data_IF_857360470026
#
_entry.id   IF_857360470026
#
_cell.length_a   1.000
_cell.length_b   1.000
_cell.length_c   1.000
_cell.angle_alpha   90.00
_cell.angle_beta   90.00
_cell.angle_gamma   90.00
#
_symmetry.space_group_name_H-M   'P 1'
#
loop_
_entity.id
_entity.type
_entity.pdbx_description
1 polymer ?
#
# COMPACT_ATOMS: atom_id res chain seq x y z
N UNK A 1 6.69 20.89 -15.86
CA UNK A 1 6.97 19.89 -15.40
C UNK A 1 6.30 18.20 -15.31
N UNK A 2 4.95 18.66 -15.19
CA UNK A 2 3.70 16.92 -15.52
C UNK A 2 4.03 16.76 -17.18
N UNK A 3 4.20 17.99 -18.11
CA UNK A 3 4.62 17.15 -19.89
C UNK A 3 5.31 16.79 -20.11
N UNK A 4 6.69 16.17 -18.95
CA UNK A 4 8.10 15.94 -18.66
C UNK A 4 7.53 14.60 -18.43
N UNK A 5 6.86 14.47 -17.27
CA UNK A 5 6.47 13.02 -16.29
C UNK A 5 5.72 12.20 -17.79
N UNK A 6 5.01 13.14 -18.24
CA UNK A 6 4.07 12.41 -19.20
C UNK A 6 4.73 11.71 -20.39
N UNK A 7 6.10 12.01 -21.37
CA UNK A 7 7.40 11.44 -21.67
C UNK A 7 7.63 10.01 -21.65
N UNK A 8 7.71 9.50 -20.07
CA UNK A 8 7.62 8.25 -19.73
C UNK A 8 6.85 7.53 -20.61
N UNK A 9 7.38 6.34 -20.59
CA UNK A 9 6.96 5.55 -21.87
C UNK A 9 5.74 4.03 -21.70
N UNK A 10 5.98 3.85 -19.87
CA UNK A 10 4.72 3.32 -19.25
C UNK A 10 3.58 4.24 -18.61
N UNK A 11 2.50 3.26 -18.13
CA UNK A 11 1.84 4.01 -17.05
C UNK A 11 1.41 3.07 -16.11
N UNK A 12 1.17 3.47 -14.85
CA UNK A 12 0.54 2.54 -13.90
C UNK A 12 -0.10 1.41 -14.45
N UNK A 13 -1.47 1.96 -15.19
CA UNK A 13 -2.28 0.91 -16.10
C UNK A 13 -1.27 -0.53 -16.54
N UNK A 14 -0.39 0.25 -17.45
CA UNK A 14 0.47 -0.89 -18.17
C UNK A 14 1.47 -2.30 -17.16
N UNK A 15 1.56 -1.39 -16.15
CA UNK A 15 2.40 -2.39 -15.01
C UNK A 15 2.02 -3.22 -14.21
N UNK A 16 0.37 -2.24 -13.51
CA UNK A 16 -0.74 -3.46 -12.87
C UNK A 16 -1.58 -3.68 -13.60
N UNK A 17 -2.21 -4.85 -14.00
CA UNK A 17 -2.80 -5.99 -14.32
C UNK A 17 -4.37 -5.55 -13.69
N UNK A 18 -4.10 -5.44 -11.84
CA UNK A 18 -5.31 -4.96 -11.30
C UNK A 18 -5.38 -4.29 -10.15
N UNK A 19 -6.41 -2.84 -10.78
CA UNK A 19 -6.43 -1.74 -9.53
C UNK A 19 -7.70 -2.08 -9.51
N UNK A 20 -8.26 -2.62 -8.22
CA UNK A 20 -9.40 -3.44 -7.51
C UNK A 20 -9.77 -2.59 -5.95
N UNK A 21 -10.91 -1.95 -6.27
CA UNK A 21 -11.25 -1.71 -4.93
C UNK A 21 -11.49 -2.13 -4.07
N UNK A 22 -11.58 -2.53 -2.72
CA UNK A 22 -11.91 -3.51 -1.58
C UNK A 22 -13.51 -3.45 -1.69
N UNK A 23 -13.59 -4.82 -0.49
CA UNK A 23 -14.98 -4.97 0.24
C UNK A 23 -15.75 -4.03 0.05
N UNK A 24 -16.88 -4.34 -0.46
CA UNK A 24 -18.41 -3.34 -0.14
C UNK A 24 -19.14 -4.36 0.49
N UNK A 25 -19.34 -4.28 1.90
CA UNK A 25 -20.23 -5.20 2.32
C UNK A 25 -21.88 -4.70 2.73
N UNK A 26 -22.12 -3.25 3.07
CA UNK A 26 -23.09 -2.60 2.42
C UNK A 26 -24.18 -3.40 4.60
N UNK A 27 -23.17 -3.27 5.48
CA UNK A 27 -23.46 -3.64 6.59
C UNK A 27 -22.33 -3.19 7.42
N UNK A 28 -21.21 -2.60 7.34
CA UNK A 28 -20.61 -2.67 7.54
C UNK A 28 -20.30 -2.62 9.64
N UNK A 29 -21.05 -2.30 10.15
CA UNK A 29 -21.51 -2.66 11.59
C UNK A 29 -21.80 -3.91 12.07
N UNK A 30 -22.13 -4.30 10.66
CA UNK A 30 -22.59 -6.16 11.28
C UNK A 30 -21.55 -7.14 11.18
N UNK A 31 -20.77 -6.63 9.74
CA UNK A 31 -19.73 -7.32 8.94
C UNK A 31 -18.68 -7.50 9.53
N UNK A 32 -18.28 -5.92 10.12
CA UNK A 32 -16.96 -5.54 10.60
C UNK A 32 -16.99 -5.83 12.15
N UNK A 33 -15.58 -6.31 12.73
CA UNK A 33 -15.52 -6.70 13.93
C UNK A 33 -14.06 -6.78 14.27
N UNK A 34 -13.96 -6.37 15.69
CA UNK A 34 -12.65 -6.55 16.42
C UNK A 34 -13.26 -7.54 17.07
N UNK A 35 -11.76 -7.69 17.54
CA UNK A 35 -11.14 -8.87 17.85
C UNK A 35 -9.97 -9.99 17.81
N UNK A 36 -10.25 -11.10 17.95
CA UNK A 36 -8.40 -11.98 17.79
C UNK A 36 -8.92 -13.36 17.34
N UNK A 37 -8.00 -14.01 16.68
CA UNK A 37 -8.40 -15.39 16.15
C UNK A 37 -7.67 -16.31 17.46
N UNK A 38 -8.10 -16.85 18.14
CA UNK A 38 -7.97 -18.17 19.02
C UNK A 38 -8.56 -19.46 18.32
N UNK A 39 -7.00 -20.62 18.15
CA UNK A 39 -7.70 -21.55 17.82
C UNK A 39 -8.20 -21.53 16.33
N UNK A 40 -9.41 -22.28 16.66
CA UNK A 40 -10.37 -22.55 15.76
C UNK A 40 -11.59 -21.60 15.36
N UNK A 41 -11.62 -20.16 16.71
CA UNK A 41 -12.38 -19.62 16.68
C UNK A 41 -11.96 -18.13 16.58
N UNK A 42 -12.92 -17.00 16.10
CA UNK A 42 -13.02 -15.58 16.54
C UNK A 42 -13.75 -15.44 17.66
N UNK A 43 -12.88 -14.79 18.48
CA UNK A 43 -13.42 -13.80 19.69
C UNK A 43 -13.48 -12.49 19.55
N UNK A 44 -14.52 -11.59 19.35
CA UNK A 44 -14.21 -10.12 19.20
C UNK A 44 -16.15 -9.77 19.66
N UNK A 45 -16.17 -8.03 19.57
CA UNK A 45 -17.26 -7.49 19.71
C UNK A 45 -17.91 -6.68 18.82
N UNK A 46 -19.38 -7.18 18.61
CA UNK A 46 -20.24 -6.52 17.29
C UNK A 46 -20.65 -5.57 18.45
N UNK A 47 -20.55 -4.66 17.42
CA UNK A 47 -21.04 -3.45 17.25
C UNK A 47 -22.76 -3.43 17.46
N UNK A 48 -23.03 -4.03 16.23
CA UNK A 48 -24.60 -4.16 16.33
C UNK A 48 -25.46 -4.81 17.13
N UNK A 49 -24.22 -5.81 18.04
CA UNK A 49 -25.19 -6.55 18.53
C UNK A 49 -24.95 -6.08 20.11
N UNK A 50 -23.67 -4.96 20.66
CA UNK A 50 -23.31 -4.34 21.89
C UNK A 50 -22.93 -5.33 22.63
N UNK A 51 -22.07 -6.59 22.29
CA UNK A 51 -21.82 -7.74 22.71
C UNK A 51 -20.96 -8.84 22.37
N UNK A 52 -19.93 -9.24 23.53
CA UNK A 52 -18.80 -10.45 22.75
C UNK A 52 -19.54 -11.36 21.93
N UNK A 53 -18.94 -12.07 21.15
CA UNK A 53 -19.51 -12.84 20.15
C UNK A 53 -18.31 -14.10 19.70
N UNK A 54 -18.33 -15.44 19.55
CA UNK A 54 -17.77 -16.65 19.12
C UNK A 54 -18.11 -16.42 18.03
N UNK A 55 -17.28 -16.47 16.78
CA UNK A 55 -17.50 -16.95 15.49
C UNK A 55 -16.43 -17.97 14.87
N UNK A 56 -17.32 -18.91 13.96
CA UNK A 56 -15.92 -19.69 13.20
C UNK A 56 -14.76 -18.70 12.95
N UNK A 57 -13.15 -19.03 12.71
CA UNK A 57 -12.02 -18.01 12.40
C UNK A 57 -12.54 -18.29 10.73
N UNK A 58 -12.47 -19.63 9.92
CA UNK A 58 -12.40 -20.10 8.82
C UNK A 58 -13.05 -18.78 8.26
N UNK A 59 -14.46 -18.29 8.17
CA UNK A 59 -15.26 -17.76 7.46
C UNK A 59 -14.57 -15.87 7.97
N UNK A 60 -14.26 -16.13 8.88
CA UNK A 60 -13.58 -14.81 9.19
C UNK A 60 -12.27 -13.90 8.79
N UNK A 61 -12.10 -12.84 8.04
CA UNK A 61 -10.89 -12.79 7.26
C UNK A 61 -10.17 -11.33 7.98
N UNK A 62 -9.22 -11.15 7.83
CA UNK A 62 -8.52 -10.04 8.41
C UNK A 62 -8.48 -9.21 7.66
N UNK A 63 -9.01 -7.75 7.44
CA UNK A 63 -9.23 -6.81 6.60
C UNK A 63 -8.57 -5.61 7.17
N UNK A 64 -7.88 -4.92 6.29
CA UNK A 64 -7.40 -3.39 6.17
C UNK A 64 -8.30 -2.08 5.84
N UNK A 65 -8.36 -1.46 6.60
CA UNK A 65 -9.22 -0.03 6.57
C UNK A 65 -8.46 1.21 5.70
N UNK A 66 -8.91 1.87 5.18
CA UNK A 66 -8.09 2.80 4.17
C UNK A 66 -7.38 3.86 5.27
N UNK A 67 -7.99 3.80 6.44
CA UNK A 67 -7.16 4.74 7.44
C UNK A 67 -6.19 4.40 8.18
N UNK A 68 -6.22 2.96 8.59
CA UNK A 68 -4.82 2.34 8.64
C UNK A 68 -4.06 1.62 7.51
N UNK A 69 -4.12 2.17 6.49
CA UNK A 69 -3.18 2.09 5.24
C UNK A 69 -1.85 3.35 5.58
N UNK A 70 -0.99 2.84 5.89
CA UNK A 70 0.39 4.32 5.96
C UNK A 70 1.71 3.56 5.22
N UNK A 71 2.54 4.73 5.08
CA UNK A 71 3.71 4.43 4.26
C UNK A 71 4.45 3.98 4.42
N UNK A 72 4.94 2.82 3.74
CA UNK A 72 6.10 1.93 4.22
C UNK A 72 5.95 1.32 5.70
N UNK A 73 4.86 0.94 6.23
CA UNK A 73 4.58 0.42 7.49
C UNK A 73 3.75 -1.08 7.12
N UNK A 74 4.04 -1.94 8.06
CA UNK A 74 4.21 -3.08 8.02
C UNK A 74 2.65 -3.19 8.49
N UNK A 75 1.99 -4.05 7.44
CA UNK A 75 0.34 -3.67 8.30
C UNK A 75 -0.18 -4.81 9.43
N UNK A 76 -0.47 -4.34 9.94
CA UNK A 76 -1.36 -4.25 11.55
C UNK A 76 -2.58 -4.53 11.20
N UNK A 77 -3.35 -5.58 11.22
CA UNK A 77 -4.46 -6.06 11.46
C UNK A 77 -5.50 -5.65 12.78
N UNK A 78 -5.85 -5.24 12.17
CA UNK A 78 -7.21 -4.53 14.12
C UNK A 78 -8.53 -4.87 13.58
N UNK A 79 -8.86 -5.44 12.69
CA UNK A 79 -10.09 -5.58 11.65
C UNK A 79 -10.45 -6.79 11.33
N UNK A 80 -11.42 -7.20 11.57
CA UNK A 80 -11.91 -8.77 10.76
C UNK A 80 -13.39 -8.24 10.02
N UNK A 81 -13.57 -9.02 8.36
CA UNK A 81 -14.74 -9.33 7.82
C UNK A 81 -15.27 -10.91 8.02
N UNK A 82 -16.43 -10.83 8.41
CA UNK A 82 -17.26 -11.66 7.78
C UNK A 82 -17.57 -12.08 6.35
N UNK A 83 -16.45 -12.96 6.01
CA UNK A 83 -16.40 -13.35 4.51
C UNK A 83 -17.28 -15.07 3.76
N UNK A 84 -18.38 -14.86 3.77
CA UNK A 84 -19.60 -15.96 3.44
C UNK A 84 -19.78 -16.15 2.32
N UNK A 85 -18.20 -16.70 1.39
CA UNK A 85 -18.07 -16.89 0.12
C UNK A 85 -16.66 -17.95 -0.18
N UNK A 86 -16.85 -18.78 -0.82
CA UNK A 86 -15.94 -19.20 -1.15
C UNK A 86 -15.21 -19.42 -3.26
N UNK A 87 -14.32 -19.91 -3.88
CA UNK A 87 -13.68 -20.20 -4.58
C UNK A 87 -14.48 -21.29 -4.88
N UNK A 88 -15.17 -21.33 -6.08
CA UNK A 88 -16.17 -21.94 -6.95
C UNK A 88 -15.95 -21.88 -8.28
N UNK A 89 -15.08 -23.00 -9.22
CA UNK A 89 -15.00 -22.89 -10.29
C UNK A 89 -13.85 -21.21 -10.60
N UNK A 90 -12.68 -20.84 -10.08
CA UNK A 90 -11.97 -19.70 -9.86
C UNK A 90 -12.79 -18.63 -9.72
N UNK A 91 -14.36 -18.55 -9.16
CA UNK A 91 -14.74 -17.74 -8.89
C UNK A 91 -15.38 -17.22 -7.79
N UNK A 92 -15.26 -16.51 -7.07
CA UNK A 92 -15.79 -16.06 -5.79
C UNK A 92 -17.25 -15.98 -5.79
N UNK A 93 -17.83 -16.83 -4.90
CA UNK A 93 -19.54 -17.19 -4.92
C UNK A 93 -19.40 -17.04 -4.02
N UNK A 94 -21.32 -16.62 -3.62
CA UNK A 94 -21.73 -16.97 -1.86
C UNK A 94 -21.50 -18.35 -1.49
N UNK A 95 -21.52 -18.53 -0.23
CA UNK A 95 -22.03 -19.89 -0.24
C UNK A 95 -23.40 -19.99 -0.33
N UNK A 96 -24.16 -21.67 -0.66
CA UNK A 96 -25.30 -22.18 0.00
C UNK A 96 -26.00 -22.06 0.96
N UNK A 97 -26.83 -21.39 1.36
CA UNK A 97 -27.77 -21.29 2.81
C UNK A 97 -27.49 -22.41 3.70
N UNK A 98 -27.61 -23.91 3.31
CA UNK A 98 -27.62 -24.74 3.25
C UNK A 98 -26.20 -25.29 3.92
N UNK A 99 -25.30 -24.91 3.51
CA UNK A 99 -23.89 -24.71 3.56
C UNK A 99 -23.40 -23.97 4.31
N UNK A 100 -23.94 -22.48 4.35
CA UNK A 100 -23.55 -22.24 5.38
C UNK A 100 -24.23 -22.36 6.64
N UNK A 101 -25.54 -22.81 6.94
CA UNK A 101 -25.55 -22.84 8.07
C UNK A 101 -25.27 -24.30 9.21
N UNK A 102 -24.49 -25.30 8.11
CA UNK A 102 -24.28 -26.69 8.76
C UNK A 102 -22.41 -26.47 9.00
N UNK A 103 -21.90 -25.87 8.01
CA UNK A 103 -20.50 -25.52 8.11
C UNK A 103 -20.01 -24.76 8.70
N UNK A 104 -21.02 -23.56 9.22
CA UNK A 104 -20.47 -21.78 10.10
C UNK A 104 -21.50 -21.53 10.96
N UNK A 105 -22.32 -22.77 12.03
CA UNK A 105 -23.38 -22.47 12.63
C UNK A 105 -23.83 -21.01 13.91
N UNK A 106 -22.34 -20.85 13.94
CA UNK A 106 -22.13 -19.42 15.13
C UNK A 106 -22.46 -18.44 13.94
N UNK A 107 -21.99 -18.57 13.26
CA UNK A 107 -21.91 -17.05 12.07
C UNK A 107 -22.91 -17.11 11.30
N UNK A 108 -23.62 -17.73 11.34
CA UNK A 108 -25.02 -18.15 10.26
C UNK A 108 -26.12 -17.58 11.37
N UNK A 109 -26.08 -18.07 12.98
CA UNK A 109 -26.84 -17.71 13.74
C UNK A 109 -26.48 -16.15 14.18
N UNK A 110 -25.31 -15.47 14.27
CA UNK A 110 -25.41 -14.45 14.50
C UNK A 110 -25.93 -13.78 13.50
N UNK A 111 -25.87 -13.73 12.01
CA UNK A 111 -26.39 -12.70 11.13
C UNK A 111 -27.55 -13.29 10.68
N UNK A 112 -28.28 -14.28 11.71
CA UNK A 112 -29.84 -14.22 11.48
C UNK A 112 -30.72 -12.95 12.59
N UNK A 113 -29.62 -12.58 13.71
CA UNK A 113 -30.13 -11.29 14.29
C UNK A 113 -30.45 -10.09 13.73
N UNK A 114 -30.06 -10.05 12.46
CA UNK A 114 -30.23 -9.16 10.82
C UNK A 114 -30.55 -9.58 10.06
N UNK A 115 -31.39 -11.17 9.60
CA UNK A 115 -31.78 -11.31 8.48
C UNK A 115 -32.78 -10.57 7.50
N UNK A 116 -33.50 -9.97 8.24
CA UNK A 116 -34.66 -8.69 7.83
C UNK A 116 -34.25 -7.51 6.99
N UNK A 117 -33.13 -6.92 7.75
CA UNK A 117 -32.22 -5.48 7.67
C UNK A 117 -31.43 -6.18 6.60
N UNK A 118 -30.91 -7.23 6.07
CA UNK A 118 -29.43 -7.64 5.50
C UNK A 118 -30.78 -8.05 3.99
N UNK A 119 -32.12 -8.29 3.75
CA UNK A 119 -32.74 -8.48 2.64
C UNK A 119 -33.09 -7.14 2.50
N UNK A 120 -33.04 -6.23 3.10
CA UNK A 120 -34.11 -4.80 3.05
C UNK A 120 -32.75 -4.01 2.34
N UNK A 121 -31.65 -4.26 2.67
CA UNK A 121 -30.30 -3.64 1.95
C UNK A 121 -30.01 -4.07 0.74
N UNK A 122 -30.44 -5.27 0.61
CA UNK A 122 -30.12 -6.46 -0.61
C UNK A 122 -31.17 -5.64 -1.44
N UNK A 123 -32.16 -5.82 -1.45
CA UNK A 123 -33.76 -5.40 -2.22
C UNK A 123 -33.14 -3.67 -2.61
N UNK A 124 -32.96 -2.82 -1.23
CA UNK A 124 -33.12 -1.33 -1.55
C UNK A 124 -31.54 -0.98 -3.04
N UNK A 125 -30.53 -1.68 -2.88
CA UNK A 125 -29.61 -2.03 -3.45
C UNK A 125 -29.74 -2.47 -4.79
N UNK A 126 -30.38 -3.27 -5.17
CA UNK A 126 -30.49 -4.13 -6.19
C UNK A 126 -29.64 -5.35 -6.63
N UNK A 127 -29.47 -5.87 -5.20
CA UNK A 127 -28.74 -7.51 -5.34
C UNK A 127 -29.27 -8.75 -4.79
N UNK A 128 -29.21 -9.88 -5.11
CA UNK A 128 -29.55 -10.80 -5.14
C UNK A 128 -30.35 -11.41 -2.86
N UNK A 129 -31.29 -10.85 -3.21
CA UNK A 129 -32.04 -11.51 -1.79
C UNK A 129 -32.20 -12.44 -1.24
N UNK A 130 -31.65 -13.54 -1.95
CA UNK A 130 -32.07 -14.70 -1.83
C UNK A 130 -30.60 -15.18 -0.78
N UNK A 131 -29.73 -14.62 -1.29
CA UNK A 131 -27.96 -15.21 -0.39
C UNK A 131 -28.24 -13.78 0.33
N UNK A 132 -29.28 -13.27 1.30
CA UNK A 132 -29.46 -12.23 2.02
C UNK A 132 -27.71 -12.07 3.38
N UNK A 133 -27.38 -13.14 3.32
CA UNK A 133 -25.74 -12.87 3.99
C UNK A 133 -24.60 -12.46 3.09
N UNK A 134 -24.90 -12.68 1.83
CA UNK A 134 -23.75 -12.12 1.07
C UNK A 134 -23.05 -11.13 1.58
N UNK A 135 -22.00 -10.39 1.05
CA UNK A 135 -21.40 -9.58 0.79
C UNK A 135 -22.27 -8.64 -0.44
N UNK A 136 -22.30 -7.23 -0.59
CA UNK A 136 -22.59 -6.88 -1.88
C UNK A 136 -21.72 -7.02 -2.95
N UNK A 137 -20.26 -6.73 -2.46
CA UNK A 137 -19.12 -6.57 -3.59
C UNK A 137 -17.98 -7.24 -2.67
N UNK A 138 -18.03 -8.66 -2.70
CA UNK A 138 -16.74 -9.64 -2.11
C UNK A 138 -15.30 -9.09 -2.81
N UNK A 139 -15.47 -8.99 -4.09
CA UNK A 139 -14.26 -9.05 -4.54
C UNK A 139 -14.35 -10.82 -5.08
N UNK A 140 -12.57 -10.91 -6.17
CA UNK A 140 -12.29 -11.76 -6.05
C UNK A 140 -10.86 -12.24 -4.90
N UNK A 141 -11.75 -13.51 -4.36
CA UNK A 141 -10.20 -14.03 -3.38
C UNK A 141 -8.94 -14.11 -4.01
N UNK A 142 -8.93 -14.63 -5.11
CA UNK A 142 -7.75 -14.25 -5.85
C UNK A 142 -6.78 -13.07 -5.88
N UNK A 143 -7.49 -11.92 -6.08
CA UNK A 143 -6.61 -10.66 -5.70
C UNK A 143 -6.21 -10.47 -4.05
N UNK A 144 -6.67 -11.28 -3.44
CA UNK A 144 -6.21 -10.88 -1.66
C UNK A 144 -4.86 -12.17 -1.56
N UNK A 145 -5.42 -13.13 -2.40
CA UNK A 145 -4.27 -14.54 -1.88
C UNK A 145 -2.71 -14.17 -2.66
N UNK A 146 -2.58 -13.24 -3.13
CA UNK A 146 -1.13 -13.22 -3.61
C UNK A 146 -0.64 -11.50 -2.82
N UNK A 147 0.72 -11.33 -3.36
CA UNK A 147 1.40 -10.10 -2.92
C UNK A 147 0.38 -9.14 -3.57
N UNK A 148 0.81 -7.55 -3.24
CA UNK A 148 0.35 -6.69 -4.18
C UNK A 148 0.48 -5.46 -2.99
N UNK A 149 0.35 -4.30 -3.94
CA UNK A 149 0.54 -2.74 -3.16
C UNK A 149 -1.09 -2.66 -2.80
N UNK A 150 -0.82 -1.49 -1.71
CA UNK A 150 -2.58 -0.85 -1.22
C UNK A 150 -2.23 0.44 -0.74
N UNK A 151 -3.01 0.96 -1.39
CA UNK A 151 -3.26 2.76 -1.09
C UNK A 151 -4.52 3.34 -0.62
N UNK A 152 -5.13 3.92 0.50
CA UNK A 152 -6.03 4.57 0.48
C UNK A 152 -6.60 5.54 -0.78
N UNK A 153 -8.27 5.13 -0.60
CA UNK A 153 -8.58 5.96 -1.42
C UNK A 153 -8.83 7.51 -1.27
N UNK A 154 -8.48 8.08 -0.38
CA UNK A 154 -8.23 9.43 0.96
C UNK A 154 -6.69 9.44 0.90
N UNK A 155 -5.92 9.98 0.59
CA UNK A 155 -4.54 10.45 1.15
C UNK A 155 -4.14 11.73 0.79
N UNK A 156 -3.18 11.97 2.27
CA UNK A 156 -2.62 13.29 2.22
C UNK A 156 -0.71 13.40 1.54
N UNK A 157 -0.79 12.39 0.87
CA UNK A 157 1.01 11.97 0.06
C UNK A 157 0.79 10.80 -0.34
N UNK A 158 1.75 9.80 -0.57
CA UNK A 158 2.21 8.62 -1.04
C UNK A 158 2.04 7.51 0.28
N UNK A 159 1.09 7.21 0.58
CA UNK A 159 0.39 6.25 1.45
C UNK A 159 0.25 4.83 0.71
N UNK A 160 1.27 4.00 0.32
CA UNK A 160 1.37 3.08 -0.57
C UNK A 160 1.94 1.59 1.07
N UNK A 161 1.47 0.87 0.69
CA UNK A 161 1.60 -0.38 1.69
C UNK A 161 2.07 -1.37 0.85
N UNK A 162 3.14 -2.17 1.13
CA UNK A 162 3.50 -3.70 0.60
C UNK A 162 2.99 -5.03 1.38
N UNK A 163 1.78 -5.63 0.64
CA UNK A 163 1.10 -6.46 1.50
C UNK A 163 1.38 -8.21 1.19
N UNK A 164 2.47 -8.36 2.25
CA UNK A 164 2.72 -9.91 1.86
C UNK A 164 1.58 -10.86 2.61
N UNK A 165 1.55 -10.51 3.47
CA UNK A 165 0.05 -10.88 4.56
C UNK A 165 -1.28 -11.44 3.88
N UNK A 166 -1.67 -10.96 2.47
CA UNK A 166 -2.52 -11.41 1.88
C UNK A 166 -3.78 -10.94 2.47
N UNK A 167 -3.89 -9.84 2.83
CA UNK A 167 -4.92 -8.81 4.03
C UNK A 167 -5.79 -8.77 2.97
N UNK A 168 -7.39 -8.93 3.29
CA UNK A 168 -8.26 -8.40 2.96
C UNK A 168 -8.33 -6.95 2.85
N UNK A 169 -9.09 -5.97 1.92
CA UNK A 169 -9.14 -4.55 2.06
C UNK A 169 -10.68 -4.02 1.81
N UNK A 170 -10.73 -2.89 2.50
CA UNK A 170 -12.20 -2.21 2.61
C UNK A 170 -12.74 -1.63 1.42
N UNK A 171 -13.60 -0.88 1.34
CA UNK A 171 -14.30 -0.08 0.06
C UNK A 171 -13.22 1.18 -0.13
N UNK A 172 -12.48 1.65 1.11
CA UNK A 172 -12.06 2.89 1.74
C UNK A 172 -10.25 2.68 0.78
N UNK A 173 -10.02 1.88 0.30
CA UNK A 173 -8.98 0.80 -0.57
C UNK A 173 -8.80 0.53 -1.72
N UNK A 174 -7.20 0.84 -2.25
CA UNK A 174 -6.93 -0.30 -3.56
C UNK A 174 -5.64 -0.97 -3.35
N UNK A 175 -6.13 -2.34 -4.00
CA UNK A 175 -5.42 -3.52 -4.43
C UNK A 175 -4.67 -3.08 -5.70
N UNK A 176 -3.23 -2.98 -5.80
CA UNK A 176 -2.35 -3.37 -6.92
C UNK A 176 -1.82 -4.42 -7.00
N UNK A 177 -2.31 -5.18 -7.91
CA UNK A 177 -1.27 -6.27 -8.40
C UNK A 177 -0.60 -5.93 -9.76
N UNK A 178 0.23 -6.65 -9.73
CA UNK A 178 1.63 -6.25 -10.85
C UNK A 178 1.40 -7.26 -11.84
N UNK A 179 1.54 -7.14 -13.18
CA UNK A 179 1.53 -7.70 -13.85
C UNK A 179 3.06 -8.77 -13.83
N UNK A 180 3.07 -9.91 -14.18
CA UNK A 180 4.03 -10.57 -14.27
C UNK A 180 5.19 -10.73 -15.56
N UNK A 181 4.74 -9.63 -16.54
CA UNK A 181 5.87 -9.50 -17.45
C UNK A 181 7.04 -8.47 -17.31
N UNK A 182 6.55 -7.80 -15.90
CA UNK A 182 7.26 -6.88 -15.60
C UNK A 182 8.53 -7.47 -14.30
N UNK A 183 10.07 -7.07 -14.91
CA UNK A 183 10.48 -7.66 -13.80
C UNK A 183 10.89 -7.27 -12.51
N UNK A 184 10.79 -5.83 -12.41
CA UNK A 184 10.92 -5.24 -11.39
C UNK A 184 9.87 -5.19 -9.69
N UNK A 185 10.46 -5.61 -9.10
CA UNK A 185 9.70 -5.91 -7.51
C UNK A 185 8.79 -4.66 -7.40
N UNK A 186 7.86 -5.74 -6.49
CA UNK A 186 6.95 -4.58 -5.87
C UNK A 186 7.44 -3.67 -4.57
N UNK A 187 8.69 -4.03 -4.04
CA UNK A 187 9.63 -2.87 -3.26
C UNK A 187 9.95 -1.65 -4.67
N UNK A 188 10.46 -1.52 -5.49
CA UNK A 188 10.81 -0.74 -6.43
C UNK A 188 9.74 -0.02 -7.04
N UNK A 189 8.61 -0.49 -7.20
CA UNK A 189 7.40 0.04 -7.37
C UNK A 189 6.50 0.66 -6.20
N UNK A 190 6.59 0.34 -5.06
CA UNK A 190 6.62 0.87 -3.84
C UNK A 190 7.46 2.32 -3.73
N UNK A 191 8.70 2.46 -3.82
CA UNK A 191 9.54 3.63 -4.01
C UNK A 191 8.72 4.61 -4.35
N UNK A 192 8.84 3.94 -6.00
CA UNK A 192 8.24 5.47 -6.86
C UNK A 192 6.76 5.77 -6.60
N UNK A 193 5.97 4.65 -6.27
CA UNK A 193 4.42 5.25 -5.96
C UNK A 193 4.25 5.89 -4.48
N UNK A 194 4.99 5.41 -3.76
CA UNK A 194 5.49 6.65 -2.15
C UNK A 194 6.32 7.78 -2.15
N UNK A 195 6.86 8.03 -3.31
CA UNK A 195 7.71 9.49 -3.87
C UNK A 195 7.00 10.73 -3.85
N UNK A 196 7.86 11.84 -3.46
CA UNK A 196 7.24 13.38 -3.64
C UNK A 196 6.53 13.47 -5.08
N UNK A 197 7.67 13.44 -6.00
CA UNK A 197 7.09 12.99 -7.41
C UNK A 197 5.43 12.15 -7.79
N UNK A 198 5.57 11.28 -7.04
CA UNK A 198 3.64 10.72 -7.17
C UNK A 198 2.88 11.63 -6.58
N UNK A 199 3.34 12.17 -5.49
CA UNK A 199 1.97 13.39 -4.60
C UNK A 199 2.18 14.76 -5.06
N UNK A 200 3.07 15.07 -6.23
CA UNK A 200 3.27 16.08 -7.17
C UNK A 200 2.26 15.94 -8.24
N UNK A 201 2.39 14.52 -8.66
CA UNK A 201 1.39 14.36 -9.87
C UNK A 201 -0.17 14.44 -9.31
N UNK A 202 -0.34 13.69 -8.45
CA UNK A 202 -1.94 13.53 -7.62
C UNK A 202 -2.63 15.21 -7.44
N UNK A 203 -2.04 15.53 -6.93
CA UNK A 203 -2.56 17.25 -6.36
C UNK A 203 -2.58 18.05 -7.73
N UNK A 204 -1.90 17.82 -9.28
CA UNK A 204 -1.87 18.00 -10.25
C UNK A 204 -3.09 17.43 -11.04
N UNK A 205 -3.40 16.62 -10.79
CA UNK A 205 -4.24 15.37 -12.08
C UNK A 205 -5.57 15.30 -10.89
N UNK A 206 -5.66 15.09 -9.34
CA UNK A 206 -6.76 14.24 -9.02
C UNK A 206 -7.56 15.47 -8.35
N UNK A 207 -8.87 15.53 -8.22
CA UNK A 207 -9.72 16.01 -7.65
C UNK A 207 -9.62 15.70 -5.85
N UNK A 208 -10.00 17.56 -5.22
CA UNK A 208 -9.51 17.48 -3.66
C UNK A 208 -10.73 17.02 -3.41
N UNK A 209 -10.26 16.41 -2.15
CA UNK A 209 -11.42 16.00 -1.11
C UNK A 209 -11.47 16.96 -0.09
N UNK A 210 -12.36 17.42 1.05
CA UNK A 210 -12.33 17.95 2.49
C UNK A 210 -11.05 17.82 2.77
N UNK A 211 -10.17 18.90 3.88
CA UNK A 211 -9.06 18.96 4.87
C UNK A 211 -8.21 18.64 4.34
N UNK A 212 -7.86 19.01 2.78
CA UNK A 212 -6.56 18.69 2.20
C UNK A 212 -6.18 17.24 1.72
N UNK A 213 -6.83 16.58 1.90
CA UNK A 213 -7.00 14.99 1.44
C UNK A 213 -7.18 15.26 -0.62
N UNK A 214 -6.69 14.26 -0.91
CA UNK A 214 -6.75 14.09 -2.75
C UNK A 214 -7.33 13.09 -2.64
N UNK A 215 -8.47 12.33 -3.68
CA UNK A 215 -8.62 11.03 -4.51
C UNK A 215 -7.56 10.58 -5.06
N UNK A 216 -7.28 9.31 -3.91
CA UNK A 216 -6.66 8.20 -4.82
C UNK A 216 -7.10 7.12 -5.54
N UNK A 217 -7.66 7.67 -6.64
CA UNK A 217 -9.04 6.34 -7.45
C UNK A 217 -8.34 6.03 -9.02
N UNK A 218 -8.46 5.00 -8.94
CA UNK A 218 -7.81 4.15 -10.15
C UNK A 218 -8.07 4.93 -11.34
N UNK A 219 -8.75 5.83 -12.15
CA UNK A 219 -9.21 7.20 -12.51
C UNK A 219 -7.87 7.90 -12.76
N UNK A 220 -6.96 7.96 -11.45
CA UNK A 220 -6.07 8.90 -11.94
C UNK A 220 -4.55 8.65 -11.67
N UNK A 221 -4.51 6.96 -10.65
CA UNK A 221 -3.04 6.46 -10.13
C UNK A 221 -2.92 5.88 -11.62
N UNK A 222 -3.97 5.29 -12.47
CA UNK A 222 -3.60 4.87 -13.77
C UNK A 222 -2.78 5.32 -14.69
N UNK A 223 -2.91 6.49 -14.45
CA UNK A 223 -2.88 7.94 -15.36
C UNK A 223 -0.95 7.98 -15.44
N UNK A 224 -0.85 7.86 -14.21
CA UNK A 224 0.27 8.12 -13.26
C UNK A 224 1.81 7.26 -14.20
N UNK A 225 2.77 8.33 -14.89
CA UNK A 225 3.79 7.74 -15.86
C UNK A 225 4.74 6.87 -15.04
N UNK A 226 5.61 5.66 -15.57
CA UNK A 226 6.44 5.34 -15.20
C UNK A 226 7.74 5.11 -15.99
N UNK A 227 8.62 4.83 -15.43
CA UNK A 227 9.85 4.91 -16.37
C UNK A 227 10.47 3.23 -16.88
N UNK A 228 10.70 2.87 -17.46
CA UNK A 228 11.26 1.57 -18.18
C UNK A 228 12.13 1.53 -17.88
N UNK A 229 12.70 0.29 -17.30
CA UNK A 229 13.99 -0.19 -16.63
C UNK A 229 14.83 -0.53 -17.67
N UNK A 230 15.87 -0.19 -18.36
CA UNK A 230 17.06 -0.75 -19.10
C UNK A 230 17.82 -2.21 -18.07
N UNK A 231 18.54 -1.76 -17.09
CA UNK A 231 19.13 -2.72 -16.50
C UNK A 231 18.03 -2.87 -15.04
N UNK A 232 17.74 -4.47 -14.99
CA UNK A 232 17.03 -4.33 -13.42
C UNK A 232 17.99 -4.00 -12.32
N UNK A 233 19.59 -4.38 -12.38
CA UNK A 233 20.17 -3.90 -11.34
C UNK A 233 19.75 -2.55 -11.11
N UNK A 234 19.87 -1.65 -11.59
CA UNK A 234 19.31 -0.05 -11.37
C UNK A 234 18.48 -0.04 -10.06
N UNK A 235 17.34 -1.06 -10.01
CA UNK A 235 16.05 -1.37 -9.09
C UNK A 235 17.00 -1.52 -7.75
N UNK A 236 18.06 -2.06 -7.67
CA UNK A 236 18.46 -2.64 -6.04
C UNK A 236 18.32 -1.92 -5.21
N UNK A 237 19.44 -0.54 -5.39
CA UNK A 237 19.34 0.62 -4.47
C UNK A 237 17.98 0.67 -3.81
N UNK A 238 16.92 1.30 -4.98
CA UNK A 238 15.59 1.13 -4.54
C UNK A 238 14.80 -0.04 -3.26
N UNK A 239 15.20 -0.64 -3.66
CA UNK A 239 14.72 -1.90 -3.12
C UNK A 239 15.07 -2.15 -1.53
N UNK A 240 16.42 -1.97 -1.42
CA UNK A 240 17.31 -2.22 -0.24
C UNK A 240 16.57 -0.94 0.71
N UNK A 241 16.75 0.06 0.03
CA UNK A 241 16.42 1.47 1.50
C UNK A 241 14.89 1.61 1.38
N UNK A 242 14.15 0.72 0.73
CA UNK A 242 12.97 0.64 1.23
C UNK A 242 12.93 -0.43 2.18
N UNK A 243 13.66 -1.97 2.02
CA UNK A 243 13.53 -2.52 3.17
C UNK A 243 14.41 -1.94 4.52
N UNK A 244 15.11 -1.39 4.15
CA UNK A 244 15.76 -0.60 5.44
C UNK A 244 14.22 0.65 6.22
N UNK A 245 13.89 1.10 5.79
CA UNK A 245 12.90 1.95 5.68
C UNK A 245 11.69 1.23 6.75
N UNK A 246 11.57 0.10 6.19
CA UNK A 246 9.99 -1.20 6.37
C UNK A 246 11.05 -1.65 7.64
N UNK A 247 12.35 -1.90 7.97
CA UNK A 247 12.65 -2.42 9.21
C UNK A 247 12.81 -1.43 10.00
N UNK A 248 13.31 -0.16 9.84
CA UNK A 248 13.27 0.90 11.21
C UNK A 248 11.80 1.51 11.34
N UNK A 249 10.92 1.35 10.69
CA UNK A 249 9.60 1.88 11.04
C UNK A 249 8.93 0.41 12.28
N UNK A 250 9.38 -0.61 12.29
CA UNK A 250 8.81 -1.98 13.19
C UNK A 250 9.88 -1.82 14.49
N UNK A 251 10.93 -0.69 14.38
CA UNK A 251 11.76 -1.06 15.45
C UNK A 251 11.11 -0.02 16.47
N UNK A 252 11.30 -0.55 17.83
CA UNK A 252 10.74 -0.11 19.03
C UNK A 252 11.59 0.96 19.72
N UNK A 253 12.94 0.37 19.45
CA UNK A 253 14.47 1.52 19.61
C UNK A 253 14.91 1.65 18.98
N UNK A 254 15.40 2.88 19.06
CA UNK A 254 16.82 3.80 18.27
C UNK A 254 17.94 2.95 17.95
N UNK A 255 18.39 3.13 16.80
CA UNK A 255 19.38 2.19 16.15
C UNK A 255 20.67 2.89 16.45
N UNK A 256 20.48 4.20 16.69
CA UNK A 256 21.28 5.56 16.81
C UNK A 256 21.36 5.98 17.90
N UNK A 257 22.52 6.54 19.07
CA UNK A 257 22.36 6.78 20.06
C UNK A 257 22.02 8.04 20.27
N UNK A 258 21.86 9.11 19.47
CA UNK A 258 21.55 10.22 19.07
C UNK A 258 20.55 10.95 18.27
N UNK A 259 20.33 9.81 17.13
CA UNK A 259 19.67 9.98 16.02
C UNK A 259 18.30 8.97 16.29
N UNK A 260 16.81 9.54 16.42
CA UNK A 260 15.72 9.19 16.29
C UNK A 260 15.44 8.49 14.88
N UNK A 261 15.24 7.15 14.84
CA UNK A 261 14.77 6.24 13.65
C UNK A 261 14.03 7.12 12.72
N UNK A 262 12.93 7.85 13.13
CA UNK A 262 12.38 8.75 12.13
C UNK A 262 13.16 9.77 11.38
N UNK A 263 14.34 10.43 12.11
CA UNK A 263 15.37 11.43 10.93
C UNK A 263 16.09 10.31 10.41
N UNK A 264 16.61 9.28 10.71
CA UNK A 264 17.26 7.99 9.80
C UNK A 264 16.18 7.76 8.66
N UNK A 265 14.75 7.59 8.80
CA UNK A 265 14.22 6.98 7.74
C UNK A 265 13.89 8.36 6.99
N UNK A 266 13.92 9.97 7.34
CA UNK A 266 13.42 10.53 6.27
C UNK A 266 14.89 11.00 5.58
N UNK A 267 16.05 10.54 5.67
CA UNK A 267 17.43 10.83 5.03
C UNK A 267 17.22 9.76 4.00
N UNK A 268 17.01 8.41 4.31
CA UNK A 268 16.82 7.33 3.30
C UNK A 268 15.84 7.74 2.36
N UNK A 269 14.35 8.40 2.92
CA UNK A 269 13.60 8.84 1.87
C UNK A 269 13.69 9.94 1.07
N UNK A 270 14.53 10.56 1.47
CA UNK A 270 14.87 12.15 0.57
C UNK A 270 16.17 11.44 -0.58
N UNK A 271 16.85 10.43 -0.27
CA UNK A 271 18.01 9.50 -1.03
C UNK A 271 16.66 9.09 -2.22
N UNK A 272 15.90 8.58 -1.44
CA UNK A 272 14.90 7.58 -2.16
C UNK A 272 13.91 8.55 -3.60
N UNK A 273 13.75 9.71 -2.95
CA UNK A 273 13.15 10.73 -4.18
C UNK A 273 14.14 11.24 -4.52
N UNK A 274 15.63 11.34 -4.83
CA UNK A 274 16.48 12.01 -5.20
C UNK A 274 16.80 10.55 -6.36
N UNK A 275 16.67 9.84 -6.56
CA UNK A 275 17.26 8.51 -7.38
C UNK A 275 16.08 8.17 -8.30
N UNK A 276 14.38 8.52 -7.16
CA UNK A 276 13.41 8.44 -8.69
C UNK A 276 13.37 9.90 -9.49
N UNK A 277 13.85 11.42 -8.75
CA UNK A 277 13.82 12.30 -9.79
C UNK A 277 15.17 11.48 -11.04
N UNK A 278 16.35 11.34 -10.63
CA UNK A 278 17.27 11.32 -11.60
C UNK A 278 16.21 10.06 -12.58
N UNK A 279 16.09 8.76 -11.91
CA UNK A 279 15.13 8.03 -13.44
C UNK A 279 14.05 8.68 -14.12
N UNK A 280 13.37 9.59 -13.71
CA UNK A 280 12.14 10.13 -14.39
C UNK A 280 12.85 11.30 -15.63
N UNK A 281 14.42 12.10 -15.17
CA UNK A 281 15.09 13.19 -15.59
C UNK A 281 16.22 13.12 -15.86
N UNK A 282 16.61 12.04 -16.49
CA UNK A 282 17.75 11.17 -16.95
C UNK A 282 19.27 12.79 -17.39
N UNK A 283 18.34 12.92 -18.64
CA UNK A 283 19.27 13.94 -19.50
C UNK A 283 19.63 15.38 -18.04
N UNK A 284 18.75 15.79 -17.63
CA UNK A 284 18.84 17.00 -16.47
C UNK A 284 19.82 16.69 -15.90
N UNK A 285 19.64 15.02 -15.00
CA UNK A 285 21.09 14.71 -14.06
C UNK A 285 22.13 14.65 -14.84
N UNK A 286 22.30 14.11 -15.70
CA UNK A 286 23.93 13.95 -16.74
C UNK A 286 24.28 14.96 -16.84
N UNK A 287 23.55 15.97 -18.03
CA UNK A 287 24.16 16.93 -17.81
C UNK A 287 25.21 18.07 -16.99
N UNK A 288 24.60 17.47 -15.48
CA UNK A 288 24.62 18.54 -14.48
C UNK A 288 26.37 17.56 -13.21
N UNK A 289 26.30 16.46 -14.13
CA UNK A 289 26.60 15.21 -13.43
C UNK A 289 26.56 14.88 -11.97
N UNK A 290 25.21 14.54 -12.13
CA UNK A 290 25.12 14.16 -10.59
C UNK A 290 24.44 12.95 -11.01
N UNK A 291 24.87 11.78 -9.90
CA UNK A 291 24.68 11.02 -10.42
C UNK A 291 24.19 10.16 -8.76
N UNK A 292 22.80 9.05 -8.50
CA UNK A 292 22.34 9.50 -7.31
C UNK A 292 22.42 7.56 -7.25
N UNK A 293 21.73 6.62 -8.50
CA UNK A 293 21.55 5.17 -8.16
C UNK A 293 23.02 4.61 -8.26
N UNK A 294 23.61 5.14 -9.12
CA UNK A 294 25.11 4.24 -9.30
C UNK A 294 26.32 4.79 -8.08
N UNK A 295 25.67 5.57 -7.20
CA UNK A 295 26.63 5.43 -5.61
C UNK A 295 25.71 5.00 -4.36
N UNK A 296 24.39 4.79 -4.91
CA UNK A 296 23.47 4.10 -4.31
C UNK A 296 23.54 2.51 -4.72
N UNK A 297 23.97 1.99 -5.45
CA UNK A 297 24.68 0.83 -5.67
C UNK A 297 26.01 0.33 -4.34
N UNK A 298 26.71 1.61 -4.69
CA UNK A 298 27.85 1.25 -3.75
C UNK A 298 27.79 1.46 -2.37
N UNK A 299 27.28 2.38 -2.21
CA UNK A 299 27.17 2.66 -0.33
C UNK A 299 25.52 1.78 0.23
N UNK A 300 24.60 1.40 -0.02
CA UNK A 300 23.88 0.46 0.16
C UNK A 300 23.99 -1.01 0.37
N UNK A 301 23.92 -1.45 1.06
CA UNK A 301 23.65 -2.95 0.67
C UNK A 301 22.55 -3.72 1.48
N UNK A 302 22.00 -4.85 1.07
CA UNK A 302 20.88 -5.53 0.98
C UNK A 302 21.23 -6.36 2.67
N UNK A 303 20.26 -6.16 3.38
CA UNK A 303 20.09 -6.78 4.84
C UNK A 303 20.91 -8.05 4.45
N UNK A 304 21.68 -8.09 5.87
CA UNK A 304 22.05 -9.76 6.17
C UNK A 304 22.09 -9.91 7.38
N UNK A 305 23.00 -10.76 8.39
CA UNK A 305 22.25 -11.02 9.73
C UNK A 305 22.08 -9.99 10.60
N UNK A 306 22.84 -9.43 10.46
CA UNK A 306 23.26 -7.77 11.38
C UNK A 306 22.52 -6.66 11.03
N UNK A 307 21.36 -6.75 11.00
CA UNK A 307 20.35 -6.03 10.24
C UNK A 307 20.58 -4.65 10.39
N UNK A 308 20.61 -4.02 11.88
CA UNK A 308 20.74 -2.94 12.84
C UNK A 308 22.10 -2.37 12.26
N UNK A 309 23.15 -3.24 12.37
CA UNK A 309 24.48 -2.65 12.12
C UNK A 309 24.34 -1.76 10.74
N UNK A 310 24.14 -3.33 9.91
CA UNK A 310 24.24 -2.84 8.01
C UNK A 310 23.49 -1.11 7.70
N UNK A 311 22.01 -1.28 8.55
CA UNK A 311 21.48 0.27 8.23
C UNK A 311 22.38 1.17 8.90
N UNK A 312 22.87 0.86 10.23
CA UNK A 312 23.94 1.98 10.97
C UNK A 312 24.85 2.66 10.17
N UNK A 313 25.51 1.42 9.53
CA UNK A 313 26.77 1.87 9.12
C UNK A 313 26.09 2.68 7.68
N UNK A 314 25.09 2.23 6.74
CA UNK A 314 24.64 2.70 6.14
C UNK A 314 24.80 3.75 6.11
N UNK A 315 23.70 4.75 7.41
CA UNK A 315 23.34 5.75 7.27
C UNK A 315 24.48 7.27 7.64
N UNK A 316 25.71 6.21 8.54
CA UNK A 316 27.20 6.86 8.86
C UNK A 316 27.52 7.09 7.69
N UNK A 317 27.72 6.54 6.51
CA UNK A 317 28.18 6.32 5.58
C UNK A 317 27.34 7.72 4.68
N UNK A 318 26.30 8.15 4.68
CA UNK A 318 25.52 9.04 4.34
C UNK A 318 25.69 10.18 4.58
N UNK A 319 26.00 10.16 5.82
CA UNK A 319 26.78 11.64 6.92
C UNK A 319 27.73 11.46 6.41
N UNK A 320 29.06 10.78 6.22
CA UNK A 320 30.20 11.88 5.87
C UNK A 320 30.20 12.90 5.33
N UNK A 321 31.05 13.34 5.20
CA UNK A 321 31.13 14.96 4.41
C UNK A 321 31.86 14.41 2.70
N UNK A 322 32.67 13.08 2.82
CA UNK A 322 32.90 13.05 1.59
C UNK A 322 32.05 12.60 0.69
N UNK A 323 30.70 11.88 1.15
CA UNK A 323 30.12 10.90 0.85
C UNK A 323 29.08 11.22 -0.55
N UNK A 324 29.63 10.72 -1.80
CA UNK A 324 28.50 11.34 -2.88
C UNK A 324 27.28 11.61 -3.26
N UNK A 325 26.20 10.34 -2.37
CA UNK A 325 25.50 11.15 -2.44
C UNK A 325 24.76 12.17 -1.44
N UNK A 326 25.47 12.39 -0.10
CA UNK A 326 24.61 13.88 0.65
C UNK A 326 25.43 14.78 -0.19
N UNK A 327 26.53 15.09 -1.08
CA UNK A 327 27.24 16.04 -1.82
C UNK A 327 25.98 16.68 -2.98
N UNK A 328 25.59 15.50 -3.51
CA UNK A 328 24.88 15.34 -4.64
C UNK A 328 23.43 15.80 -4.16
N UNK A 329 22.64 15.41 -2.64
CA UNK A 329 21.91 15.91 -2.63
C UNK A 329 21.70 17.57 -2.51
N UNK A 330 23.02 18.29 -2.04
CA UNK A 330 22.91 19.87 -2.00
C UNK A 330 23.56 20.13 -3.65
N UNK A 331 24.01 19.37 -4.31
CA UNK A 331 24.04 19.91 -5.83
C UNK A 331 23.42 19.85 -6.48
N UNK A 332 21.95 18.91 -6.30
CA UNK A 332 20.92 18.64 -6.95
C UNK A 332 19.81 20.13 -6.79
N UNK A 333 19.98 20.83 -5.52
CA UNK A 333 18.80 21.87 -4.70
C UNK A 333 19.20 23.19 -5.71
N UNK A 334 21.16 22.78 -5.73
CA UNK A 334 21.12 24.33 -6.47
C UNK A 334 21.27 24.16 -8.27
N UNK A 335 21.53 22.93 -8.42
CA UNK A 335 21.88 23.18 -10.01
C UNK A 335 20.64 22.53 -10.73
N UNK A 336 19.69 21.99 -9.76
CA UNK A 336 18.50 21.58 -10.55
C UNK A 336 17.38 21.82 -9.96
N UNK A 337 17.17 23.41 -9.34
CA UNK A 337 16.08 23.65 -8.79
C UNK A 337 14.83 23.99 -9.42
N UNK A 338 15.32 24.76 -10.46
CA UNK A 338 14.13 25.01 -11.40
C UNK A 338 13.03 23.59 -11.66
N UNK A 339 13.93 22.81 -11.57
CA UNK A 339 13.47 20.93 -12.13
C UNK A 339 12.71 20.55 -10.44
N UNK A 340 13.41 20.48 -9.38
CA UNK A 340 12.99 19.68 -8.19
C UNK A 340 11.99 21.06 -7.23
N UNK A 341 12.26 22.18 -7.85
CA UNK A 341 11.39 23.05 -6.44
C UNK A 341 9.79 22.94 -6.65
N UNK A 342 9.36 22.70 -7.84
CA UNK A 342 7.97 22.56 -8.55
C UNK A 342 7.40 21.39 -7.64
N UNK A 343 8.18 20.36 -7.40
CA UNK A 343 7.98 19.08 -6.92
C UNK A 343 7.70 19.38 -4.95
N UNK A 344 8.98 19.78 -4.95
CA UNK A 344 8.94 19.92 -3.45
C UNK A 344 7.56 20.61 -2.72
N UNK A 345 7.60 21.70 -3.81
CA UNK A 345 6.34 23.04 -2.75
C UNK A 345 4.89 22.36 -3.14
N UNK A 346 5.06 21.37 -4.04
CA UNK A 346 3.81 20.62 -3.67
C UNK A 346 3.60 19.78 -2.32
N UNK A 347 4.22 19.73 -1.32
CA UNK A 347 4.52 18.60 -0.25
C UNK A 347 3.99 19.62 0.79
N UNK A 348 3.94 20.92 0.36
CA UNK A 348 3.48 22.44 1.72
C UNK A 348 1.68 22.04 1.39
#
# INVERSE_FOLDING_TARGET
MLEKLKRQPLRVSDVFEYISQGIVTTGNDIFYLKGRLEEDKFIGFSKALDKEIILEKSIVKPILLGKDVKRYEKIQNKYFVIYPHSLDDNKTKPFKEKYFKNNYPLTYEYLLNFKDELIAKKIKYKNNSVDWFSLTRPREISIYEQNKLITPQLSKGGYFTYDINKIYIDAGCYSFIKNNDFKESYKFYLALLNSKLMWFFIKNTSSVFSGGYYYYKPMYLNHFPLPKIENIEDTKPFEILVDYIMLLKTLDNQIDEYVPNSQIIKSFEEVLDAMVYELYFKEEFEDKNIEFIKYAKEDYMPLDEDKIKTILDSYNILCETKNKIRNNLILMGIRLSDLILPIKRSIV
#
